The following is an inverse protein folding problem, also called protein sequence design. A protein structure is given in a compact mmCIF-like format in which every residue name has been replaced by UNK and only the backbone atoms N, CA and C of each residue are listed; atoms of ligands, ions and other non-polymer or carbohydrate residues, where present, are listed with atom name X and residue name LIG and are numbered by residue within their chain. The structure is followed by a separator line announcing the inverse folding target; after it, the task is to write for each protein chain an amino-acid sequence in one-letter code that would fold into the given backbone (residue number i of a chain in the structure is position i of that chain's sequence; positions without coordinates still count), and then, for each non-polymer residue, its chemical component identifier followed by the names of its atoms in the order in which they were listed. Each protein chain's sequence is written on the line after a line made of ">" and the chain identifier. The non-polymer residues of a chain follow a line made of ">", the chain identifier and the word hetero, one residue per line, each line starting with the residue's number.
data_IF_872619959229
#
_entry.id   IF_872619959229
#
_cell.length_a   1.000
_cell.length_b   1.000
_cell.length_c   1.000
_cell.angle_alpha   90.00
_cell.angle_beta   90.00
_cell.angle_gamma   90.00
#
_symmetry.space_group_name_H-M   'P 1'
#
loop_
_entity.id
_entity.type
_entity.pdbx_description
1 polymer ?
#
# COMPACT_ATOMS: atom_id res chain seq x y z
N UNK A 1 6.43 15.29 26.00
CA UNK A 1 7.94 15.60 25.57
C UNK A 1 8.58 14.98 24.26
N UNK A 2 8.18 13.69 24.22
CA UNK A 2 8.50 13.31 22.93
C UNK A 2 8.11 13.61 21.88
N UNK A 3 7.16 13.97 21.28
CA UNK A 3 6.76 14.54 20.10
C UNK A 3 7.11 16.10 20.12
N UNK A 4 7.44 16.54 21.31
CA UNK A 4 8.36 18.37 20.71
C UNK A 4 9.87 17.88 20.58
N UNK A 5 10.14 16.57 20.96
CA UNK A 5 11.69 16.56 20.72
C UNK A 5 11.90 16.22 19.74
N UNK A 6 10.79 15.32 18.66
CA UNK A 6 11.06 15.06 17.43
C UNK A 6 10.83 15.95 16.38
N UNK A 7 9.91 17.16 17.01
CA UNK A 7 9.72 17.96 16.27
C UNK A 7 10.63 19.04 16.48
N UNK A 8 11.49 19.33 17.10
CA UNK A 8 12.88 19.66 16.97
C UNK A 8 13.99 19.00 15.94
N UNK A 9 13.53 17.84 16.41
CA UNK A 9 14.95 17.02 15.54
C UNK A 9 14.54 17.21 13.70
N UNK A 10 13.12 17.31 13.04
CA UNK A 10 12.68 16.67 12.60
C UNK A 10 12.19 17.86 11.60
N UNK A 11 11.19 19.01 12.43
CA UNK A 11 11.24 20.10 11.96
C UNK A 11 9.49 19.93 11.81
N UNK A 12 8.77 20.62 11.80
CA UNK A 12 7.09 20.89 11.71
C UNK A 12 7.08 20.32 10.21
N UNK A 13 5.92 19.62 10.17
CA UNK A 13 5.31 19.86 8.79
C UNK A 13 4.45 20.03 8.77
N UNK A 14 4.21 20.86 7.06
CA UNK A 14 3.53 21.65 6.54
C UNK A 14 2.56 21.31 5.45
N UNK A 15 1.48 21.85 5.83
CA UNK A 15 0.77 21.45 4.05
C UNK A 15 0.36 22.54 3.38
N UNK A 16 0.43 23.04 2.12
CA UNK A 16 0.33 23.60 0.88
C UNK A 16 -1.00 23.23 0.29
N UNK A 17 -2.05 23.87 0.23
CA UNK A 17 -3.21 23.63 -0.89
C UNK A 17 -2.33 23.36 -2.33
N UNK A 18 -2.79 22.42 -2.92
CA UNK A 18 -2.88 22.04 -4.12
C UNK A 18 -2.47 23.08 -5.56
N UNK A 19 -3.03 24.08 -5.42
CA UNK A 19 -2.92 25.70 -6.38
C UNK A 19 -1.69 25.99 -6.08
N UNK A 20 -1.20 25.65 -4.45
CA UNK A 20 0.33 26.63 -4.10
C UNK A 20 1.29 25.28 -3.89
N UNK A 21 1.09 24.39 -4.48
CA UNK A 21 2.52 23.28 -3.95
C UNK A 21 2.80 23.04 -5.92
N UNK A 22 4.53 23.44 -5.49
CA UNK A 22 4.61 23.48 -6.81
C UNK A 22 6.20 22.45 -6.76
N UNK A 23 5.29 21.16 -7.81
CA UNK A 23 6.12 20.21 -7.79
C UNK A 23 7.77 20.40 -8.80
N UNK A 24 7.66 21.63 -9.51
CA UNK A 24 8.48 21.87 -10.02
C UNK A 24 9.45 22.62 -9.41
N UNK A 25 9.28 22.97 -8.36
CA UNK A 25 10.30 23.78 -7.27
C UNK A 25 10.61 22.65 -6.50
N UNK A 26 10.16 21.52 -6.06
CA UNK A 26 10.54 20.27 -5.07
C UNK A 26 11.32 19.48 -6.13
N UNK A 27 11.36 19.93 -7.64
CA UNK A 27 12.28 18.49 -8.43
C UNK A 27 11.35 17.02 -8.37
N UNK A 28 10.20 16.79 -8.18
CA UNK A 28 9.16 16.25 -8.14
C UNK A 28 8.84 16.14 -9.71
N UNK A 29 9.40 14.76 -9.64
CA UNK A 29 8.96 14.26 -11.13
C UNK A 29 7.73 14.00 -11.01
N UNK A 30 6.52 13.65 -12.07
CA UNK A 30 5.37 13.11 -11.97
C UNK A 30 5.50 12.78 -13.51
N UNK A 31 5.50 11.12 -13.84
CA UNK A 31 5.07 10.36 -14.84
C UNK A 31 3.65 9.94 -14.94
N UNK A 32 3.15 10.41 -15.78
CA UNK A 32 1.78 10.08 -16.81
C UNK A 32 1.84 9.31 -17.47
N UNK A 33 1.01 8.10 -17.35
CA UNK A 33 1.59 6.86 -18.63
C UNK A 33 0.02 6.45 -18.68
N UNK A 34 -0.02 5.71 -19.86
CA UNK A 34 -1.20 4.66 -19.93
C UNK A 34 -1.12 3.30 -19.94
N UNK A 35 -1.44 2.81 -18.77
CA UNK A 35 -1.47 0.84 -18.60
C UNK A 35 -2.18 0.16 -20.10
N UNK A 36 -1.56 -0.72 -20.60
CA UNK A 36 -2.58 -1.71 -21.22
C UNK A 36 -3.88 -1.84 -21.23
N UNK A 37 -4.36 -1.51 -20.19
CA UNK A 37 -6.04 -1.13 -20.03
C UNK A 37 -6.63 0.26 -20.61
N UNK A 38 -5.83 1.06 -21.01
CA UNK A 38 -5.74 2.66 -20.91
C UNK A 38 -6.09 3.49 -20.32
N UNK A 39 -5.85 3.17 -19.21
CA UNK A 39 -5.98 3.88 -17.74
C UNK A 39 -4.83 5.08 -17.60
N UNK A 40 -5.27 6.28 -17.51
CA UNK A 40 -3.95 7.25 -17.12
C UNK A 40 -3.69 6.95 -15.57
N UNK A 41 -2.35 6.56 -15.20
CA UNK A 41 -1.74 6.63 -14.29
C UNK A 41 -0.93 7.39 -14.17
N UNK A 42 -0.74 7.69 -12.71
CA UNK A 42 0.94 8.78 -12.61
C UNK A 42 1.86 7.88 -11.28
N UNK A 43 3.14 8.16 -11.44
CA UNK A 43 3.96 8.02 -10.70
C UNK A 43 5.10 8.85 -10.17
N UNK A 44 5.16 9.13 -8.79
CA UNK A 44 5.95 10.22 -8.70
C UNK A 44 7.25 9.94 -8.20
N UNK A 45 8.02 10.54 -8.82
CA UNK A 45 9.40 10.17 -8.03
C UNK A 45 9.73 11.51 -7.56
N UNK A 46 10.36 11.70 -6.27
CA UNK A 46 9.89 12.47 -5.16
C UNK A 46 11.73 12.61 -4.54
N UNK A 47 12.20 13.07 -5.05
CA UNK A 47 14.22 13.25 -4.29
C UNK A 47 14.29 13.69 -3.02
N UNK A 48 15.23 12.90 -2.43
CA UNK A 48 15.86 13.45 -0.97
C UNK A 48 14.21 13.49 0.11
N UNK A 49 13.28 12.61 0.06
CA UNK A 49 12.14 12.39 0.88
C UNK A 49 12.32 11.46 1.68
N UNK A 50 11.04 11.70 2.45
CA UNK A 50 11.11 10.24 3.27
C UNK A 50 9.54 9.82 3.92
N UNK A 51 9.31 8.74 4.12
CA UNK A 51 8.02 8.46 4.39
C UNK A 51 7.98 8.44 6.28
N UNK A 52 6.79 8.86 6.65
CA UNK A 52 6.25 8.40 8.06
C UNK A 52 4.89 7.74 7.90
N UNK A 53 4.60 6.68 8.64
CA UNK A 53 3.46 5.93 8.92
C UNK A 53 3.60 5.32 10.43
N UNK A 54 2.25 5.55 11.19
CA UNK A 54 2.62 5.32 12.13
C UNK A 54 1.41 4.06 12.71
N UNK A 55 0.60 4.01 11.91
CA UNK A 55 0.09 3.09 11.33
C UNK A 55 -0.20 2.36 9.42
N UNK A 56 -0.79 1.65 9.21
CA UNK A 56 -1.38 1.77 7.79
C UNK A 56 -2.01 2.32 6.72
N UNK A 57 -3.02 2.95 8.27
CA UNK A 57 -4.08 3.67 7.65
C UNK A 57 -3.61 5.12 7.64
N UNK A 58 -2.52 5.57 7.70
CA UNK A 58 -1.11 6.66 7.83
C UNK A 58 -0.69 6.79 7.19
N UNK A 59 -0.21 7.42 5.47
CA UNK A 59 1.31 7.51 4.94
C UNK A 59 1.35 8.89 4.77
N UNK A 60 2.09 9.44 5.39
CA UNK A 60 2.87 10.70 4.64
C UNK A 60 4.15 10.43 4.07
N UNK A 61 4.33 11.14 2.68
CA UNK A 61 5.34 11.06 2.27
C UNK A 61 5.89 12.71 2.18
N UNK A 62 7.00 13.32 2.88
CA UNK A 62 7.37 14.44 3.15
C UNK A 62 8.97 14.90 2.30
N UNK A 63 8.58 16.11 1.96
CA UNK A 63 9.88 16.51 1.36
C UNK A 63 9.57 17.76 1.75
N UNK A 64 11.31 18.27 2.27
CA UNK A 64 11.43 19.36 2.59
C UNK A 64 10.35 20.15 3.98
N UNK A 65 10.32 19.26 4.73
CA UNK A 65 8.97 19.50 5.62
C UNK A 65 7.51 19.84 5.29
N UNK A 66 7.43 19.66 3.83
CA UNK A 66 6.25 19.37 3.22
C UNK A 66 5.55 18.13 3.02
N UNK A 67 3.92 18.26 3.29
CA UNK A 67 3.24 16.61 2.89
C UNK A 67 3.04 17.23 1.36
N UNK A 68 3.68 15.96 0.70
CA UNK A 68 3.46 15.34 -1.11
C UNK A 68 1.94 14.98 -1.10
N UNK A 69 1.59 15.85 -1.74
CA UNK A 69 0.31 16.00 -2.33
C UNK A 69 -0.36 14.60 -3.26
N UNK A 70 -1.80 13.95 -2.92
CA UNK A 70 -1.84 12.92 -3.77
C UNK A 70 -1.32 11.22 -3.44
N UNK A 71 -0.14 11.40 -2.89
CA UNK A 71 0.54 10.38 -2.17
C UNK A 71 0.48 10.40 -0.94
N UNK A 72 0.15 10.97 -0.42
CA UNK A 72 0.23 11.06 1.20
C UNK A 72 -1.43 11.32 1.75
N UNK A 73 -1.99 10.08 2.35
CA UNK A 73 -3.24 10.11 3.16
C UNK A 73 -3.60 9.62 4.29
N UNK A 74 -4.83 9.85 4.94
CA UNK A 74 -5.32 8.64 6.25
C UNK A 74 -6.37 8.51 6.04
N UNK A 75 -6.26 7.46 6.69
CA UNK A 75 -7.23 6.28 6.73
C UNK A 75 -8.13 6.26 8.05
N UNK A 76 -9.64 6.82 8.18
CA UNK A 76 -9.98 6.76 9.97
C UNK A 76 -11.88 5.96 9.43
N UNK A 77 -11.77 4.95 10.17
CA UNK A 77 -13.02 4.21 10.13
C UNK A 77 -13.86 4.22 8.73
N UNK A 78 -13.12 3.45 8.10
CA UNK A 78 -13.21 3.42 6.67
C UNK A 78 -13.49 4.52 5.85
N UNK A 79 -13.46 5.41 5.91
CA UNK A 79 -12.99 6.78 5.18
C UNK A 79 -11.76 6.98 4.65
N UNK A 80 -11.32 6.94 3.78
CA UNK A 80 -9.88 7.54 3.25
C UNK A 80 -10.26 9.04 2.82
N UNK A 81 -9.22 10.03 3.71
CA UNK A 81 -9.38 11.50 3.65
C UNK A 81 -7.83 11.85 3.01
N UNK A 82 -8.21 12.65 2.62
CA UNK A 82 -7.69 14.04 2.05
C UNK A 82 -5.81 13.59 3.07
N UNK A 83 -4.69 14.22 2.24
CA UNK A 83 -3.40 14.80 3.03
C UNK A 83 -3.65 15.75 4.14
N UNK A 84 -4.53 16.48 3.92
CA UNK A 84 -5.06 17.96 5.06
C UNK A 84 -5.32 17.03 6.60
N UNK A 85 -6.24 15.96 6.41
CA UNK A 85 -6.21 15.10 7.61
C UNK A 85 -5.22 14.72 8.60
N UNK A 86 -3.48 14.46 8.11
CA UNK A 86 -2.77 13.56 8.05
C UNK A 86 -2.11 13.96 9.54
N UNK A 87 -2.09 13.25 10.36
CA UNK A 87 -1.95 13.62 11.87
C UNK A 87 -0.32 14.08 11.53
N UNK A 88 0.86 14.00 10.84
CA UNK A 88 1.87 14.49 10.96
C UNK A 88 1.38 16.00 10.87
N UNK A 89 0.82 16.71 10.31
CA UNK A 89 0.27 18.45 10.87
C UNK A 89 0.50 18.64 12.13
N UNK A 90 -0.06 17.64 12.89
CA UNK A 90 -0.19 18.02 14.11
C UNK A 90 0.97 17.39 15.28
N UNK A 91 1.05 16.38 14.75
CA UNK A 91 2.01 15.52 15.84
C UNK A 91 3.50 15.68 15.39
N UNK A 92 3.34 15.70 13.94
CA UNK A 92 5.17 15.79 13.90
C UNK A 92 5.40 14.01 13.31
N UNK A 93 6.65 14.15 12.95
CA UNK A 93 6.82 12.58 13.03
C UNK A 93 8.13 11.73 14.30
N UNK A 94 6.84 11.35 15.29
CA UNK A 94 7.85 10.94 16.00
C UNK A 94 8.09 9.74 16.13
N UNK A 95 8.93 9.20 15.50
CA UNK A 95 10.00 7.90 15.35
C UNK A 95 11.69 8.12 14.73
N UNK A 96 11.73 7.77 15.29
CA UNK A 96 13.37 7.79 14.62
C UNK A 96 13.57 7.69 13.22
N UNK A 97 14.33 8.30 12.84
CA UNK A 97 14.68 8.54 10.66
C UNK A 97 15.45 6.72 10.83
N UNK A 98 15.25 6.41 9.96
CA UNK A 98 16.19 5.46 10.01
C UNK A 98 16.70 5.82 7.75
N UNK A 99 17.30 5.75 7.57
CA UNK A 99 18.17 6.07 6.17
C UNK A 99 18.39 4.81 5.26
N UNK A 100 17.94 4.86 3.75
CA UNK A 100 18.13 3.93 3.15
C UNK A 100 18.71 4.48 1.73
N UNK A 101 19.30 3.35 1.27
CA UNK A 101 19.85 4.08 0.08
C UNK A 101 19.07 3.64 -1.56
N UNK A 102 19.57 4.39 -2.46
CA UNK A 102 18.57 4.25 -3.48
C UNK A 102 17.05 4.69 -3.79
N UNK A 103 16.57 4.44 -4.30
CA UNK A 103 15.06 4.24 -4.49
C UNK A 103 13.87 3.29 -3.76
N UNK A 104 12.89 3.80 -3.30
CA UNK A 104 11.97 3.25 -2.41
C UNK A 104 10.50 3.09 -3.53
N UNK A 105 10.13 1.87 -3.58
CA UNK A 105 8.59 2.22 -3.77
C UNK A 105 7.82 2.12 -2.84
N UNK A 106 6.91 3.20 -2.16
CA UNK A 106 6.03 2.89 -1.39
C UNK A 106 4.31 2.51 -1.70
N UNK A 107 4.49 1.47 -1.04
CA UNK A 107 3.43 0.32 -1.05
C UNK A 107 2.59 0.71 -0.05
N UNK A 108 2.88 1.12 1.04
CA UNK A 108 1.53 1.12 2.44
C UNK A 108 0.75 1.57 2.07
N UNK A 109 -0.34 1.15 2.28
CA UNK A 109 -2.04 1.58 2.14
C UNK A 109 -2.89 0.86 3.46
N UNK A 110 -4.01 1.39 3.68
CA UNK A 110 -4.73 1.08 4.62
C UNK A 110 -5.39 -0.30 4.51
N UNK A 111 -6.08 -0.95 5.16
CA UNK A 111 -5.81 -2.29 5.58
C UNK A 111 -5.01 -3.49 5.32
N UNK A 112 -3.88 -3.37 4.06
CA UNK A 112 -3.18 -4.22 3.04
C UNK A 112 -2.17 -5.13 3.93
N UNK A 113 -1.97 -4.71 5.14
CA UNK A 113 -1.24 -5.69 6.29
C UNK A 113 -1.48 -7.12 6.27
N UNK A 114 -2.54 -7.00 6.85
CA UNK A 114 -3.13 -8.05 7.53
C UNK A 114 -4.67 -9.16 6.20
N UNK A 115 -4.65 -8.05 5.97
CA UNK A 115 -5.72 -7.93 4.44
C UNK A 115 -5.57 -8.56 3.43
N UNK A 116 -5.45 -9.81 3.01
CA UNK A 116 -5.27 -10.71 1.85
C UNK A 116 -5.47 -10.05 0.53
N UNK A 117 -7.48 -9.40 0.49
CA UNK A 117 -7.97 -8.92 -0.67
C UNK A 117 -7.09 -7.35 -0.33
N UNK A 118 -6.96 -6.61 0.64
CA UNK A 118 -6.03 -5.56 -0.13
C UNK A 118 -4.45 -5.47 -0.03
N UNK A 119 -3.70 -6.92 0.14
CA UNK A 119 -2.87 -7.05 -0.52
C UNK A 119 -2.65 -6.74 -1.95
N UNK A 120 -3.69 -8.00 -2.50
CA UNK A 120 -3.80 -7.92 -3.91
C UNK A 120 -3.94 -6.86 -4.69
N UNK A 121 -5.46 -6.16 -3.91
CA UNK A 121 -5.40 -5.02 -4.63
C UNK A 121 -5.09 -3.87 -4.77
N UNK A 122 -4.56 -3.42 -3.69
CA UNK A 122 -3.76 -2.42 -3.42
C UNK A 122 -2.25 -2.54 -3.71
N UNK A 123 -1.60 -3.36 -3.20
CA UNK A 123 -0.11 -3.26 -3.15
C UNK A 123 0.15 -4.17 -4.07
N UNK A 124 0.04 -4.86 -4.56
CA UNK A 124 -0.03 -6.09 -6.07
C UNK A 124 0.39 -5.10 -7.16
N UNK A 125 -1.26 -4.45 -7.21
CA UNK A 125 -1.77 -3.45 -8.10
C UNK A 125 -0.67 -2.10 -8.20
N UNK A 126 -0.33 -1.66 -7.64
CA UNK A 126 0.93 -0.36 -7.51
C UNK A 126 1.97 -1.01 -7.65
N UNK A 127 2.63 -2.50 -7.31
CA UNK A 127 3.74 -3.06 -8.21
C UNK A 127 3.62 -3.09 -9.93
N UNK A 128 2.41 -3.66 -9.83
CA UNK A 128 2.37 -3.56 -11.52
C UNK A 128 2.34 -2.38 -11.98
N UNK A 129 1.68 -1.32 -11.68
CA UNK A 129 1.95 0.42 -12.62
C UNK A 129 2.69 0.66 -11.98
N UNK A 130 3.41 0.87 -11.03
CA UNK A 130 4.96 1.13 -10.86
C UNK A 130 5.83 0.71 -12.11
N UNK A 131 5.61 -0.72 -12.09
CA UNK A 131 6.59 -1.71 -13.33
C UNK A 131 6.35 -1.40 -14.90
N UNK A 132 5.34 -0.39 -15.05
CA UNK A 132 5.20 -0.27 -16.36
C UNK A 132 6.12 1.12 -16.64
N UNK A 133 6.79 1.69 -15.99
CA UNK A 133 7.19 3.13 -15.67
C UNK A 133 9.00 2.61 -15.23
N UNK A 134 8.97 1.55 -14.12
CA UNK A 134 10.03 1.50 -13.77
C UNK A 134 10.04 -0.06 -13.54
N UNK A 135 11.34 -1.03 -14.27
CA UNK A 135 11.45 -2.36 -13.87
C UNK A 135 12.02 -2.82 -12.66
N UNK A 136 11.39 -3.77 -12.02
CA UNK A 136 11.15 -4.16 -10.76
C UNK A 136 13.15 -4.25 -10.46
N UNK A 137 14.23 -4.34 -11.06
CA UNK A 137 15.35 -5.14 -11.01
C UNK A 137 16.00 -3.16 -10.13
N UNK A 138 15.26 -2.19 -11.39
CA UNK A 138 15.89 -0.75 -10.93
C UNK A 138 14.85 -0.11 -9.86
N UNK A 139 14.26 -0.58 -8.95
CA UNK A 139 13.62 -0.72 -7.95
C UNK A 139 14.44 -1.38 -6.77
N UNK A 140 14.98 -0.10 -5.99
CA UNK A 140 16.10 -0.89 -4.90
C UNK A 140 15.32 -1.33 -3.48
N UNK A 141 14.19 -0.92 -3.01
CA UNK A 141 13.49 -1.80 -2.06
C UNK A 141 11.83 -1.48 -2.06
N UNK A 142 11.09 -1.86 -1.50
CA UNK A 142 9.63 -2.04 -1.77
C UNK A 142 9.56 -1.62 -0.08
N UNK A 143 8.71 -0.83 0.15
CA UNK A 143 8.08 -0.46 1.43
C UNK A 143 6.52 -0.90 1.94
N UNK A 144 6.44 -1.67 2.36
CA UNK A 144 4.95 -2.24 2.40
C UNK A 144 4.93 -3.08 4.49
N UNK A 145 3.76 -3.06 4.34
CA UNK A 145 3.03 -3.46 5.91
C UNK A 145 3.41 -4.89 5.66
N UNK A 146 4.14 -5.62 6.75
CA UNK A 146 4.19 -6.61 6.85
C UNK A 146 5.40 -7.46 6.29
N UNK A 147 5.85 -8.42 6.27
CA UNK A 147 6.94 -10.06 5.97
C UNK A 147 6.49 -11.24 5.96
N UNK A 148 4.31 -11.29 5.83
CA UNK A 148 4.17 -12.12 6.13
C UNK A 148 4.50 -13.70 5.10
N UNK A 149 4.74 -14.78 5.42
CA UNK A 149 4.92 -16.08 4.54
C UNK A 149 4.28 -15.95 3.11
N UNK A 150 2.72 -15.91 3.23
CA UNK A 150 1.70 -15.24 2.13
C UNK A 150 2.02 -14.36 0.89
N UNK A 151 2.53 -12.97 1.82
CA UNK A 151 2.67 -12.35 1.07
C UNK A 151 4.61 -12.49 0.60
N UNK A 152 5.25 -12.72 1.04
CA UNK A 152 6.59 -13.30 0.65
C UNK A 152 6.10 -14.13 -0.78
N UNK A 153 5.66 -14.82 -0.40
CA UNK A 153 5.23 -15.86 -2.07
C UNK A 153 4.62 -15.11 -2.92
N UNK A 154 3.56 -14.38 -2.86
CA UNK A 154 2.81 -13.63 -4.03
C UNK A 154 3.87 -12.30 -4.58
N UNK A 155 4.60 -11.90 -3.59
CA UNK A 155 5.82 -10.86 -4.04
C UNK A 155 6.71 -11.99 -4.92
N UNK A 156 7.13 -12.88 -4.47
CA UNK A 156 8.25 -13.63 -5.43
C UNK A 156 7.39 -14.41 -6.86
N UNK A 157 6.27 -14.46 -6.77
CA UNK A 157 5.76 -14.25 -8.32
C UNK A 157 5.29 -13.48 -8.67
N UNK A 158 5.57 -11.89 -8.57
CA UNK A 158 6.02 -10.87 -9.32
C UNK A 158 7.35 -10.38 -9.40
N UNK A 159 8.07 -11.48 -9.18
CA UNK A 159 10.02 -11.40 -9.59
C UNK A 159 10.24 -10.15 -8.27
N UNK A 160 9.90 -9.82 -7.16
CA UNK A 160 10.45 -9.72 -6.02
C UNK A 160 11.36 -10.42 -4.83
N UNK A 161 12.36 -10.25 -5.03
CA UNK A 161 13.73 -10.49 -3.87
C UNK A 161 13.21 -10.12 -2.70
N UNK A 162 13.09 -11.10 -1.58
CA UNK A 162 12.60 -10.97 -0.28
C UNK A 162 13.48 -9.79 0.01
N UNK A 163 14.63 -9.84 0.11
CA UNK A 163 15.58 -8.79 0.67
C UNK A 163 15.65 -7.46 0.17
N UNK A 164 14.84 -6.88 -0.77
CA UNK A 164 13.73 -6.21 -0.85
C UNK A 164 13.00 -5.27 -0.24
N UNK A 165 12.48 -6.45 0.57
CA UNK A 165 11.63 -5.56 1.33
C UNK A 165 11.92 -5.09 2.37
N UNK A 166 11.36 -4.25 2.68
CA UNK A 166 11.40 -3.01 4.26
C UNK A 166 9.67 -3.33 4.80
N UNK A 167 9.57 -3.64 6.00
CA UNK A 167 8.66 -3.72 6.77
C UNK A 167 8.09 -2.32 7.72
N UNK A 168 6.93 -1.74 6.98
CA UNK A 168 6.70 -0.53 7.89
C UNK A 168 6.30 -0.63 9.37
N UNK A 169 6.08 -1.53 9.85
CA UNK A 169 6.32 -2.17 11.15
C UNK A 169 7.28 -2.12 11.98
N UNK A 170 8.42 -2.71 10.83
CA UNK A 170 9.81 -2.35 11.72
C UNK A 170 10.29 -0.61 11.61
N UNK A 171 10.07 -0.02 10.37
CA UNK A 171 10.77 1.07 9.98
C UNK A 171 9.36 2.03 10.02
N UNK A 172 9.07 2.74 10.69
CA UNK A 172 8.31 3.96 10.54
C UNK A 172 8.09 5.79 10.22
N UNK A 173 9.63 5.46 10.06
CA UNK A 173 10.13 6.72 9.32
C UNK A 173 11.48 6.52 8.93
N UNK A 174 10.87 6.64 7.39
CA UNK A 174 12.21 6.44 6.59
C UNK A 174 12.79 7.33 5.76
N UNK A 175 14.08 7.57 5.29
CA UNK A 175 14.12 8.85 4.50
C UNK A 175 15.35 8.04 3.21
N UNK A 176 15.18 8.22 1.64
CA UNK A 176 15.43 7.63 1.00
C UNK A 176 15.73 8.34 -0.12
N UNK A 177 16.81 8.35 -1.43
CA UNK A 177 17.24 8.93 -2.53
C UNK A 177 16.01 9.27 -2.84
N UNK A 178 15.20 8.74 -3.33
CA UNK A 178 13.73 8.74 -3.99
C UNK A 178 12.90 8.29 -3.27
N UNK A 179 12.13 8.56 -3.06
CA UNK A 179 10.40 7.73 -2.95
C UNK A 179 9.68 7.78 -4.27
N UNK A 180 9.44 6.32 -5.20
CA UNK A 180 8.49 6.21 -5.70
C UNK A 180 6.88 6.07 -5.10
N UNK A 181 6.12 6.47 -5.63
CA UNK A 181 4.73 6.75 -4.99
C UNK A 181 3.50 6.73 -5.78
N UNK A 182 2.04 6.57 -6.10
CA UNK A 182 1.16 6.13 -6.79
C UNK A 182 0.16 6.51 -5.88
N UNK A 183 -0.39 7.29 -6.39
CA UNK A 183 -1.93 7.39 -6.05
C UNK A 183 -2.49 6.02 -5.85
N UNK A 184 -4.04 6.27 -4.90
CA UNK A 184 -4.93 4.59 -4.66
C UNK A 184 -5.26 4.06 -6.28
N UNK A 185 -5.21 2.86 -6.45
CA UNK A 185 -4.88 2.28 -8.05
C UNK A 185 -6.60 2.27 -8.54
N UNK A 186 -7.33 2.26 -7.53
CA UNK A 186 -9.02 2.45 -7.33
C UNK A 186 -9.84 3.42 -6.79
N UNK A 187 -9.30 3.35 -5.97
CA UNK A 187 -10.08 4.03 -4.82
C UNK A 187 -9.76 6.03 -4.35
N UNK A 188 -10.62 6.49 -4.70
CA UNK A 188 -9.20 8.03 -4.78
C UNK A 188 -10.13 9.26 -3.06
N UNK A 189 -11.32 9.00 -2.78
CA UNK A 189 -11.99 9.42 -1.15
C UNK A 189 -12.80 9.50 -0.74
N UNK A 190 -13.39 9.11 0.12
CA UNK A 190 -14.92 9.06 0.54
C UNK A 190 -14.75 7.80 1.40
N UNK A 191 -15.94 6.58 1.31
CA UNK A 191 -15.95 5.34 2.12
C UNK A 191 -15.50 4.33 0.86
N UNK A 192 -14.60 3.46 1.88
CA UNK A 192 -14.01 3.12 1.04
C UNK A 192 -15.06 1.50 0.07
N UNK A 193 -15.99 1.47 1.28
CA UNK A 193 -17.18 0.63 0.44
C UNK A 193 -17.51 0.54 -1.12
N UNK A 194 -17.80 2.34 -0.87
CA UNK A 194 -17.87 2.49 -2.51
C UNK A 194 -16.69 2.37 -3.36
N UNK A 195 -15.46 2.46 -2.69
CA UNK A 195 -14.44 1.93 -3.68
C UNK A 195 -14.65 0.65 -4.10
N UNK A 196 -14.69 -0.31 -3.17
CA UNK A 196 -14.66 -1.82 -3.36
C UNK A 196 -15.93 -2.50 -4.56
N UNK A 197 -17.37 -1.48 -4.06
CA UNK A 197 -18.46 -1.81 -5.10
C UNK A 197 -17.97 -1.60 -7.04
N UNK A 198 -17.08 -0.99 -6.85
CA UNK A 198 -16.57 -0.42 -8.30
C UNK A 198 -15.11 -0.50 -8.59
N UNK A 199 -14.67 -1.52 -8.35
CA UNK A 199 -13.22 -1.79 -8.62
C UNK A 199 -13.19 -1.95 -9.78
N UNK A 200 -12.61 -1.63 -10.85
CA UNK A 200 -11.91 -1.88 -11.95
C UNK A 200 -11.71 -2.91 -12.51
N UNK A 201 -12.48 -3.64 -13.34
CA UNK A 201 -12.39 -4.97 -13.99
C UNK A 201 -10.62 -5.41 -14.45
N UNK A 202 -10.31 -4.20 -15.15
CA UNK A 202 -8.37 -4.32 -15.35
C UNK A 202 -8.09 -5.53 -14.11
N UNK A 203 -8.28 -4.78 -12.70
CA UNK A 203 -7.48 -5.44 -11.87
C UNK A 203 -8.29 -7.02 -11.65
N UNK A 204 -9.00 -6.96 -11.64
CA UNK A 204 -9.46 -8.73 -11.49
C UNK A 204 -9.06 -9.25 -12.78
N UNK A 205 -9.04 -8.61 -14.10
CA UNK A 205 -8.46 -9.60 -15.52
C UNK A 205 -7.19 -9.59 -15.06
N UNK A 206 -6.14 -9.14 -14.41
CA UNK A 206 -5.01 -8.85 -14.30
C UNK A 206 -4.78 -9.81 -13.15
N UNK A 207 -5.14 -9.92 -11.89
CA UNK A 207 -5.36 -10.85 -11.10
C UNK A 207 -4.92 -12.15 -12.19
N UNK A 208 -6.18 -12.27 -12.20
CA UNK A 208 -6.60 -13.73 -12.18
C UNK A 208 -5.60 -14.23 -13.87
N UNK A 209 -5.08 -13.38 -14.74
CA UNK A 209 -4.29 -13.84 -16.17
C UNK A 209 -3.15 -14.29 -15.07
N UNK A 210 -2.18 -13.20 -13.82
CA UNK A 210 -1.55 -13.65 -13.41
C UNK A 210 -1.16 -15.37 -12.65
N UNK A 211 -2.27 -15.45 -11.90
CA UNK A 211 -2.35 -15.98 -10.78
C UNK A 211 -3.52 -17.67 -10.96
N UNK A 212 -4.21 -17.17 -11.84
CA UNK A 212 -5.22 -18.79 -12.37
C UNK A 212 -4.42 -20.17 -12.92
N UNK A 213 -3.14 -19.71 -13.69
CA UNK A 213 -2.52 -20.74 -14.13
C UNK A 213 -1.44 -21.22 -13.01
N UNK A 214 -1.39 -20.49 -11.84
CA UNK A 214 -0.88 -21.74 -10.24
C UNK A 214 -1.57 -22.00 -9.69
N UNK A 215 -2.64 -22.04 -9.95
CA UNK A 215 -3.61 -22.37 -8.67
C UNK A 215 -3.77 -24.02 -9.08
N UNK A 216 -3.22 -24.80 -7.84
CA UNK A 216 -3.47 -26.06 -7.88
C UNK A 216 -4.33 -26.73 -8.30
N UNK A 217 -4.46 -27.65 -9.59
CA UNK A 217 -6.10 -28.30 -9.91
C UNK A 217 -6.11 -29.16 -9.09
N UNK A 218 -7.49 -28.64 -8.15
CA UNK A 218 -8.24 -30.35 -7.30
C UNK A 218 -8.86 -31.30 -8.30
N UNK A 219 -8.32 -32.09 -8.38
CA UNK A 219 -8.60 -33.17 -9.35
C UNK A 219 -10.10 -33.74 -8.80
N UNK A 220 -11.15 -33.93 -8.89
CA UNK A 220 -12.09 -34.57 -9.26
C UNK A 220 -13.33 -33.40 -7.43
N UNK A 221 -12.47 -32.29 -7.48
CA UNK A 221 -13.68 -31.69 -6.54
C UNK A 221 -14.59 -30.72 -7.41
N UNK A 222 -16.38 -31.26 -7.57
CA UNK A 222 -16.76 -30.29 -8.10
C UNK A 222 -17.55 -29.21 -6.87
N UNK A 223 -17.14 -29.15 -5.86
CA UNK A 223 -17.58 -28.44 -4.74
C UNK A 223 -16.30 -27.95 -3.84
N UNK A 224 -16.42 -27.21 -3.22
CA UNK A 224 -15.65 -26.70 -2.35
C UNK A 224 -16.21 -26.06 -1.50
N UNK A 225 -16.06 -26.31 -0.04
CA UNK A 225 -16.33 -25.80 0.76
C UNK A 225 -15.05 -24.75 1.83
N UNK A 226 -15.23 -23.22 2.18
CA UNK A 226 -14.63 -22.60 2.62
C UNK A 226 -14.60 -22.71 3.82
N UNK A 227 -13.84 -22.91 5.06
CA UNK A 227 -13.68 -22.72 6.50
C UNK A 227 -13.50 -21.76 6.60
N UNK A 228 -14.07 -20.93 7.63
CA UNK A 228 -12.84 -19.77 8.35
C UNK A 228 -12.53 -19.79 9.95
N UNK A 229 -12.77 -20.96 10.75
CA UNK A 229 -12.87 -21.85 11.90
C UNK A 229 -11.64 -21.14 12.48
N UNK A 230 -10.63 -21.28 11.83
CA UNK A 230 -9.20 -20.86 12.29
C UNK A 230 -8.67 -19.13 11.80
N UNK A 231 -9.47 -18.75 11.30
CA UNK A 231 -9.63 -17.07 11.19
C UNK A 231 -9.01 -16.75 12.51
N UNK A 232 -7.73 -15.36 12.72
CA UNK A 232 -7.31 -14.51 13.71
C UNK A 232 -8.50 -14.03 14.34
N UNK A 233 -9.53 -13.35 13.45
CA UNK A 233 -10.07 -12.21 13.58
C UNK A 233 -11.69 -13.00 14.35
N UNK A 234 -12.31 -14.10 14.78
CA UNK A 234 -13.48 -14.48 14.88
C UNK A 234 -14.32 -14.18 13.51
N UNK A 235 -13.77 -13.24 12.39
CA UNK A 235 -14.91 -12.65 11.56
C UNK A 235 -15.44 -13.96 10.88
N UNK A 236 -16.63 -13.81 10.50
CA UNK A 236 -17.00 -14.77 9.57
C UNK A 236 -17.49 -16.17 9.79
N UNK A 237 -17.18 -16.56 10.88
CA UNK A 237 -17.16 -18.10 11.79
C UNK A 237 -18.94 -18.42 11.73
N UNK A 238 -19.00 -19.54 10.77
CA UNK A 238 -20.49 -20.29 10.67
C UNK A 238 -20.91 -20.60 12.32
N UNK A 239 -21.69 -20.28 12.99
CA UNK A 239 -22.03 -20.59 14.36
C UNK A 239 -22.24 -22.58 14.39
N UNK A 240 -23.06 -23.18 13.03
CA UNK A 240 -23.02 -24.51 13.24
C UNK A 240 -22.25 -24.80 11.83
N UNK A 241 -20.77 -24.83 12.19
CA UNK A 241 -20.18 -24.91 11.20
C UNK A 241 -19.84 -26.55 11.37
N UNK A 242 -19.48 -26.91 12.12
CA UNK A 242 -19.29 -28.19 12.74
C UNK A 242 -20.55 -29.28 11.79
N UNK A 243 -21.77 -28.84 12.01
CA UNK A 243 -22.79 -29.26 11.68
C UNK A 243 -23.00 -29.58 9.98
N UNK A 244 -22.34 -28.59 9.53
CA UNK A 244 -22.15 -27.88 7.96
C UNK A 244 -21.32 -28.86 7.19
N UNK A 245 -20.17 -29.34 8.03
CA UNK A 245 -18.96 -30.37 7.66
C UNK A 245 -19.59 -31.82 7.30
N UNK A 246 -20.70 -32.08 8.78
CA UNK A 246 -20.94 -33.34 8.59
C UNK A 246 -21.81 -33.71 7.52
N UNK A 247 -22.65 -32.72 7.06
CA UNK A 247 -23.38 -33.01 5.77
C UNK A 247 -22.73 -32.77 4.81
N UNK A 248 -21.38 -32.42 4.70
CA UNK A 248 -20.90 -32.46 3.33
C UNK A 248 -19.93 -33.28 3.53
N UNK A 249 -19.62 -34.22 4.17
CA UNK A 249 -18.36 -35.54 4.39
C UNK A 249 -19.88 -37.05 4.43
N UNK A 250 -21.07 -36.83 3.90
CA UNK A 250 -21.96 -37.90 3.93
C UNK A 250 -22.26 -37.74 2.47
#
# INVERSE_FOLDING_TARGET
>A
FFQSLFKVLYGNIKFKKNKTYNYKKHKIEIISYKNKYRINEFLYIIPNSRIYTDTVEHVAIIQNNELVHNVSFQQVNSILRDETYNKVLSDGTPRPLKHFDGDILSLVQGASGNNYFHFLFDIVIKIVLANTVIPNNEINHYYLPGKKKWQIDILSELDINQNKIIDSNEYRHLKAKNILALEHPWYKKGLIQEGVNNIPEWIVLFLRERFINKAKKFDNCEYIFIDRSDSDFNRCKLVNNYEIIEILEK
#
